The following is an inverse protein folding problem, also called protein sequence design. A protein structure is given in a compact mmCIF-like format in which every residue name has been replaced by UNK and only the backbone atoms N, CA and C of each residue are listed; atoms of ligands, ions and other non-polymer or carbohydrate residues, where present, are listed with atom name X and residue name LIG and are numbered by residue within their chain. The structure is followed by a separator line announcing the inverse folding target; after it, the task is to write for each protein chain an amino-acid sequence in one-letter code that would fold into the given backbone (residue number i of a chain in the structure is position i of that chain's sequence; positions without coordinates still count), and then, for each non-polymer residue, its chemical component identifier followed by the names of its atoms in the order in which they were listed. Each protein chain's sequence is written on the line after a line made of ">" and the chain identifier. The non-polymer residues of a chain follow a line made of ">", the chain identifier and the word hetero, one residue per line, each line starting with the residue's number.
data_IF_451393203027
#
_entry.id   IF_451393203027
#
_cell.length_a   1.000
_cell.length_b   1.000
_cell.length_c   1.000
_cell.angle_alpha   90.00
_cell.angle_beta   90.00
_cell.angle_gamma   90.00
#
_symmetry.space_group_name_H-M   'P 1'
#
loop_
_entity.id
_entity.type
_entity.pdbx_description
1 polymer ?
#
# COMPACT_ATOMS: atom_id res chain seq x y z
N UNK A 1 -7.31 14.64 21.94
CA UNK A 1 -6.24 15.51 22.09
C UNK A 1 -6.02 15.76 21.23
N UNK A 2 -5.56 17.78 21.50
CA UNK A 2 -4.51 18.33 20.82
C UNK A 2 -3.38 18.80 21.18
N UNK A 3 -2.01 19.16 20.76
CA UNK A 3 -1.06 18.89 21.24
C UNK A 3 -0.14 20.02 20.00
N UNK A 4 0.28 20.90 19.85
CA UNK A 4 1.42 21.78 19.61
C UNK A 4 2.85 21.93 20.06
N UNK A 5 3.95 21.62 19.20
CA UNK A 5 4.97 21.30 19.60
C UNK A 5 5.06 20.37 20.68
N UNK A 6 4.23 19.59 21.40
CA UNK A 6 4.42 19.20 22.84
C UNK A 6 3.59 19.80 23.84
N UNK A 7 3.15 20.79 23.24
CA UNK A 7 2.25 21.67 24.27
C UNK A 7 0.49 21.78 24.19
N UNK A 8 -0.28 21.13 24.90
CA UNK A 8 -1.44 21.21 24.78
C UNK A 8 -2.25 22.92 24.74
N UNK A 9 -3.20 22.40 23.69
CA UNK A 9 -3.73 23.82 23.33
C UNK A 9 -5.03 23.92 23.94
N UNK A 10 -5.47 25.06 24.82
CA UNK A 10 -6.59 25.27 25.41
C UNK A 10 -7.85 26.06 24.04
N UNK A 11 -8.73 26.14 24.50
CA UNK A 11 -9.90 26.63 24.23
C UNK A 11 -9.99 26.55 22.39
N UNK A 12 -9.46 25.21 22.12
CA UNK A 12 -9.48 24.58 20.85
C UNK A 12 -10.94 23.97 20.22
N UNK A 13 -11.46 24.29 19.84
CA UNK A 13 -12.84 24.56 19.19
C UNK A 13 -12.73 23.21 18.15
N UNK A 14 -13.11 21.70 18.84
CA UNK A 14 -13.28 20.38 17.45
C UNK A 14 -14.23 20.28 17.11
N UNK A 15 -14.80 20.21 15.95
CA UNK A 15 -16.01 20.01 15.56
C UNK A 15 -15.97 17.90 15.02
N UNK A 16 -16.93 17.59 15.01
CA UNK A 16 -16.80 15.95 14.79
C UNK A 16 -18.23 15.74 14.23
N UNK A 17 -17.94 14.44 13.20
CA UNK A 17 -18.98 13.72 12.96
C UNK A 17 -18.50 12.62 13.10
N UNK A 18 -19.96 11.63 13.37
CA UNK A 18 -19.36 10.08 13.76
C UNK A 18 -21.03 9.80 12.86
N UNK A 19 -20.53 8.42 12.84
CA UNK A 19 -21.41 7.49 11.59
C UNK A 19 -20.90 6.19 10.84
N UNK A 20 -21.67 5.33 10.13
CA UNK A 20 -21.28 4.03 9.90
C UNK A 20 -19.86 4.18 8.83
N UNK A 21 -19.08 3.70 9.19
CA UNK A 21 -17.57 3.75 8.49
C UNK A 21 -18.36 3.21 6.76
N UNK A 22 -17.36 4.05 6.04
CA UNK A 22 -17.87 4.43 4.34
C UNK A 22 -19.20 4.71 4.40
N UNK A 23 -19.91 5.32 5.31
CA UNK A 23 -21.08 5.79 4.60
C UNK A 23 -21.21 7.30 5.05
N UNK A 24 -21.87 7.83 3.85
CA UNK A 24 -21.75 9.52 3.35
C UNK A 24 -22.28 10.35 4.21
N UNK A 25 -22.98 9.52 5.40
CA UNK A 25 -23.71 10.81 6.02
C UNK A 25 -23.56 10.46 7.96
N UNK A 26 -23.39 11.51 8.16
CA UNK A 26 -22.84 11.44 10.06
C UNK A 26 -24.41 11.47 10.64
N UNK A 27 -24.38 10.26 11.72
CA UNK A 27 -25.35 10.13 12.47
C UNK A 27 -25.80 11.18 13.52
N UNK A 28 -24.52 11.59 14.00
CA UNK A 28 -24.32 12.73 14.70
C UNK A 28 -23.32 13.56 14.15
N UNK A 29 -23.16 14.94 14.66
CA UNK A 29 -22.45 16.18 14.41
C UNK A 29 -22.59 17.03 15.72
N UNK A 30 -21.05 17.60 15.61
CA UNK A 30 -21.40 18.64 16.64
C UNK A 30 -19.97 19.38 16.76
N UNK A 31 -19.75 19.86 18.05
CA UNK A 31 -18.26 19.96 18.84
C UNK A 31 -18.44 20.23 20.09
N UNK A 32 -17.07 20.47 20.62
CA UNK A 32 -16.70 20.65 21.84
C UNK A 32 -15.16 21.67 21.78
N UNK A 33 -15.30 22.30 22.88
CA UNK A 33 -14.11 23.26 23.22
C UNK A 33 -13.25 22.22 24.07
N UNK A 34 -12.04 21.96 23.93
CA UNK A 34 -11.14 21.30 24.31
C UNK A 34 -10.42 22.12 25.61
N UNK A 35 -10.57 21.37 27.14
CA UNK A 35 -9.52 21.81 28.34
C UNK A 35 -8.32 21.84 28.03
N UNK A 36 -7.06 22.28 28.67
CA UNK A 36 -5.61 22.15 28.57
C UNK A 36 -5.63 20.59 27.46
N UNK A 37 -5.61 21.01 25.97
CA UNK A 37 -5.47 20.37 24.78
C UNK A 37 -6.22 18.72 24.95
N UNK A 38 -7.44 18.61 25.97
CA UNK A 38 -8.21 17.34 26.52
C UNK A 38 -9.59 17.43 26.12
N UNK A 39 -10.50 16.55 25.80
CA UNK A 39 -11.97 16.73 25.65
C UNK A 39 -12.48 15.04 25.25
N UNK A 40 -13.36 15.06 25.49
CA UNK A 40 -14.32 13.61 25.30
C UNK A 40 -15.27 13.67 24.30
N UNK A 41 -16.03 13.14 23.03
CA UNK A 41 -16.71 12.71 22.36
C UNK A 41 -17.23 11.69 22.64
N UNK A 42 -18.59 11.13 22.87
CA UNK A 42 -19.34 9.97 23.31
C UNK A 42 -19.52 9.46 21.79
N UNK A 43 -18.60 8.74 21.37
CA UNK A 43 -18.90 7.96 19.75
C UNK A 43 -20.22 6.84 20.20
N UNK A 44 -20.87 6.92 20.68
CA UNK A 44 -21.96 5.95 20.82
C UNK A 44 -21.89 4.67 20.35
N UNK A 45 -22.76 3.44 20.17
CA UNK A 45 -22.87 2.23 20.27
C UNK A 45 -23.38 1.74 19.02
N UNK A 46 -23.03 0.30 18.86
CA UNK A 46 -23.83 -0.32 17.59
C UNK A 46 -24.67 -1.44 17.83
N UNK A 47 -25.87 -1.79 17.42
CA UNK A 47 -26.44 -2.68 17.20
C UNK A 47 -26.12 -4.16 16.71
N UNK A 48 -25.43 -3.80 15.73
CA UNK A 48 -25.22 -4.44 14.44
C UNK A 48 -23.50 -4.84 14.14
N UNK A 49 -23.19 -5.98 13.72
CA UNK A 49 -21.72 -6.11 13.90
C UNK A 49 -21.07 -4.66 12.99
N UNK A 50 -20.22 -3.94 13.05
CA UNK A 50 -19.32 -3.15 12.15
C UNK A 50 -18.52 -2.26 12.67
N UNK A 51 -18.01 -0.95 11.88
CA UNK A 51 -17.40 -0.04 12.29
C UNK A 51 -18.37 1.33 12.78
N UNK A 52 -17.88 2.43 13.33
CA UNK A 52 -18.37 3.54 13.81
C UNK A 52 -17.18 4.37 13.55
N UNK A 53 -16.92 5.42 12.56
CA UNK A 53 -16.04 6.45 12.54
C UNK A 53 -16.12 7.76 12.87
N UNK A 54 -15.33 8.52 13.66
CA UNK A 54 -15.32 9.51 14.49
C UNK A 54 -14.59 10.21 13.54
N UNK A 55 -14.71 11.50 12.73
CA UNK A 55 -14.35 12.39 12.04
C UNK A 55 -14.15 13.36 12.43
N UNK A 56 -12.48 14.23 12.75
CA UNK A 56 -12.51 15.20 14.20
C UNK A 56 -12.12 16.49 12.71
N UNK A 57 -12.13 17.57 13.22
CA UNK A 57 -11.77 19.13 12.33
C UNK A 57 -11.56 19.88 13.96
N UNK A 58 -10.12 20.36 13.55
CA UNK A 58 -9.85 21.95 13.88
C UNK A 58 -9.14 22.88 13.92
N UNK A 59 -9.62 24.04 13.65
CA UNK A 59 -8.73 24.84 13.23
C UNK A 59 -7.88 25.84 14.30
N UNK A 60 -6.28 25.82 13.87
CA UNK A 60 -5.88 26.56 15.23
C UNK A 60 -4.24 27.29 14.43
N UNK A 61 -4.65 28.81 14.58
CA UNK A 61 -3.65 29.78 13.95
C UNK A 61 -3.55 29.28 12.34
N UNK A 62 -5.04 29.34 11.84
CA UNK A 62 -5.56 29.74 10.11
C UNK A 62 -4.90 27.91 9.76
N UNK A 63 -4.60 26.67 9.97
CA UNK A 63 -4.25 25.83 9.71
C UNK A 63 -5.01 25.04 9.69
N UNK A 64 -6.09 24.05 9.23
CA UNK A 64 -6.74 22.94 9.61
C UNK A 64 -6.01 21.62 9.58
N UNK A 65 -6.70 20.89 10.87
CA UNK A 65 -6.76 19.95 11.12
C UNK A 65 -7.24 18.71 11.03
N UNK A 66 -7.00 17.54 10.34
CA UNK A 66 -8.34 16.20 10.22
C UNK A 66 -7.64 15.13 10.75
N UNK A 67 -8.54 14.55 11.69
CA UNK A 67 -8.19 12.97 11.72
C UNK A 67 -10.00 11.74 11.99
N UNK A 68 -9.52 10.81 12.02
CA UNK A 68 -10.63 10.14 12.44
C UNK A 68 -10.12 8.88 12.71
N UNK A 69 -11.02 8.41 13.54
CA UNK A 69 -10.46 7.28 14.43
C UNK A 69 -11.56 6.33 14.94
N UNK A 70 -11.64 4.76 13.96
CA UNK A 70 -12.84 3.82 14.13
C UNK A 70 -12.57 3.13 15.15
N UNK A 71 -14.19 2.62 15.51
CA UNK A 71 -13.98 1.73 16.64
C UNK A 71 -14.72 0.66 16.17
N UNK A 72 -14.53 -0.59 16.24
CA UNK A 72 -15.10 -1.97 15.61
C UNK A 72 -16.04 -2.50 16.62
N UNK A 73 -17.37 -3.09 16.31
CA UNK A 73 -18.61 -3.62 17.28
C UNK A 73 -18.63 -5.13 17.03
N UNK A 74 -18.93 -5.73 17.66
CA UNK A 74 -18.54 -7.10 17.19
C UNK A 74 -18.18 -7.43 16.08
N UNK A 75 -16.46 -7.17 15.87
CA UNK A 75 -15.83 -7.40 14.40
C UNK A 75 -15.73 -8.69 14.07
N UNK A 76 -15.92 -9.98 14.92
CA UNK A 76 -16.04 -11.22 15.04
C UNK A 76 -17.12 -11.69 14.28
N UNK A 77 -18.30 -11.09 14.23
CA UNK A 77 -19.52 -11.26 14.09
C UNK A 77 -19.49 -10.78 12.04
N UNK A 78 -18.74 -9.91 11.76
CA UNK A 78 -19.00 -9.40 10.68
C UNK A 78 -18.99 -10.26 9.46
N UNK A 79 -19.61 -10.61 8.44
CA UNK A 79 -19.68 -11.49 7.25
C UNK A 79 -19.49 -11.01 6.17
N UNK A 80 -18.52 -11.67 5.30
CA UNK A 80 -18.64 -11.31 3.65
C UNK A 80 -19.80 -10.73 2.79
N UNK A 81 -19.92 -9.71 2.68
CA UNK A 81 -21.17 -9.14 1.70
C UNK A 81 -21.20 -10.24 0.36
N UNK A 82 -20.19 -10.27 -0.08
CA UNK A 82 -19.82 -11.28 -1.14
C UNK A 82 -19.15 -13.00 -0.88
N UNK A 83 -19.76 -14.06 -1.72
CA UNK A 83 -18.95 -15.10 -1.50
C UNK A 83 -17.89 -15.23 -2.39
N UNK A 84 -16.59 -16.59 -2.23
CA UNK A 84 -15.85 -16.49 -3.15
C UNK A 84 -16.67 -17.12 -4.36
N UNK A 85 -16.30 -16.57 -5.47
CA UNK A 85 -16.38 -17.52 -7.05
C UNK A 85 -16.76 -19.16 -7.09
N UNK A 86 -17.55 -19.83 -7.43
CA UNK A 86 -18.01 -21.00 -7.39
C UNK A 86 -16.12 -21.67 -8.42
N UNK A 87 -15.90 -20.97 -9.24
CA UNK A 87 -14.72 -21.34 -9.89
C UNK A 87 -13.62 -20.59 -9.63
N UNK A 88 -13.32 -20.21 -8.62
CA UNK A 88 -12.09 -19.48 -7.65
C UNK A 88 -10.58 -20.88 -7.79
N UNK A 89 -11.04 -21.56 -7.27
CA UNK A 89 -10.20 -22.66 -7.44
C UNK A 89 -9.54 -23.10 -8.65
N UNK A 90 -10.88 -23.73 -9.55
CA UNK A 90 -10.47 -24.41 -10.98
C UNK A 90 -9.72 -23.08 -11.63
N UNK A 91 -10.26 -22.18 -11.50
CA UNK A 91 -9.71 -20.79 -12.15
C UNK A 91 -7.83 -20.89 -11.76
N UNK A 92 -7.68 -20.52 -10.93
CA UNK A 92 -5.88 -20.67 -10.27
C UNK A 92 -5.36 -22.10 -10.24
N UNK A 93 -5.86 -23.25 -10.47
CA UNK A 93 -5.59 -24.11 -10.48
C UNK A 93 -5.08 -24.58 -12.37
N UNK A 94 -5.78 -24.08 -13.10
CA UNK A 94 -5.72 -24.19 -14.45
C UNK A 94 -4.25 -23.20 -14.93
N UNK A 95 -4.34 -21.93 -14.29
CA UNK A 95 -3.24 -20.57 -14.30
C UNK A 95 -2.15 -20.90 -14.44
N UNK A 96 -2.24 -22.30 -12.74
CA UNK A 96 -0.63 -22.62 -12.16
C UNK A 96 -0.38 -23.70 -13.47
N UNK A 97 -1.54 -24.74 -13.85
CA UNK A 97 -0.69 -25.78 -14.44
C UNK A 97 -0.17 -25.13 -16.12
N UNK A 98 -1.06 -24.23 -16.76
CA UNK A 98 -0.31 -23.01 -18.03
C UNK A 98 0.80 -22.57 -17.68
N UNK A 99 1.42 -22.23 -16.38
CA UNK A 99 1.98 -21.56 -16.10
C UNK A 99 3.74 -22.53 -16.07
N UNK A 100 3.11 -23.71 -15.33
CA UNK A 100 4.15 -24.88 -15.32
C UNK A 100 4.46 -25.07 -16.80
N UNK A 101 3.87 -25.01 -18.06
CA UNK A 101 4.31 -25.44 -19.09
C UNK A 101 5.38 -24.35 -19.98
N UNK A 102 5.21 -23.18 -19.28
CA UNK A 102 6.67 -22.29 -19.65
C UNK A 102 7.05 -22.48 -18.53
N UNK A 103 8.66 -22.89 -18.79
CA UNK A 103 10.21 -22.35 -18.26
C UNK A 103 10.05 -20.71 -17.46
N UNK A 104 10.73 -20.67 -16.58
CA UNK A 104 10.62 -19.13 -15.79
C UNK A 104 12.06 -19.03 -16.57
N UNK A 105 12.23 -17.97 -17.29
CA UNK A 105 13.14 -17.22 -17.67
C UNK A 105 13.40 -15.73 -17.03
N UNK A 106 14.86 -15.78 -16.79
CA UNK A 106 14.87 -14.49 -16.50
C UNK A 106 16.39 -13.76 -17.39
N UNK A 107 16.89 -12.27 -16.59
CA UNK A 107 18.08 -11.99 -17.25
C UNK A 107 18.30 -11.43 -15.49
N UNK A 108 19.11 -11.62 -15.21
CA UNK A 108 20.18 -10.57 -13.46
C UNK A 108 20.80 -9.53 -14.12
N UNK A 109 21.34 -8.75 -14.10
CA UNK A 109 22.54 -7.47 -14.24
C UNK A 109 22.61 -6.53 -13.01
N UNK A 110 24.02 -6.88 -12.36
CA UNK A 110 24.57 -6.15 -11.21
C UNK A 110 24.70 -4.79 -11.20
N UNK A 111 23.78 -4.03 -10.54
CA UNK A 111 23.69 -2.85 -10.26
C UNK A 111 24.54 -2.16 -9.58
N UNK A 112 25.79 -1.92 -9.39
CA UNK A 112 26.80 -1.60 -8.71
C UNK A 112 26.36 -0.41 -7.58
N UNK A 113 25.40 0.70 -8.30
CA UNK A 113 25.43 2.10 -7.35
C UNK A 113 24.44 1.56 -6.60
N UNK A 114 23.61 0.44 -6.44
CA UNK A 114 22.77 0.16 -4.93
C UNK A 114 23.29 -1.23 -4.45
N UNK A 115 24.98 -1.65 -4.41
CA UNK A 115 25.45 -2.57 -3.88
C UNK A 115 26.21 -2.12 -3.09
N UNK A 116 26.57 -3.00 -1.87
CA UNK A 116 27.47 -1.66 -0.60
C UNK A 116 28.15 -2.95 -0.63
N UNK A 117 29.08 -3.32 0.58
CA UNK A 117 29.99 -4.06 1.56
C UNK A 117 29.24 -5.27 1.70
N UNK A 118 27.89 -5.02 1.98
CA UNK A 118 27.43 -6.02 3.18
C UNK A 118 26.45 -6.53 1.92
N UNK A 119 25.95 -6.09 0.71
CA UNK A 119 24.75 -6.77 -0.21
C UNK A 119 25.27 -6.18 -1.70
N UNK A 120 24.70 -7.32 -1.91
CA UNK A 120 24.74 -7.17 -4.02
C UNK A 120 23.48 -6.33 -4.61
N UNK A 121 22.95 -5.75 -5.36
CA UNK A 121 21.89 -5.65 -6.10
C UNK A 121 22.31 -5.94 -7.64
N UNK A 122 21.13 -6.38 -7.59
CA UNK A 122 20.49 -6.86 -9.30
C UNK A 122 19.10 -6.56 -9.95
N UNK A 123 19.73 -6.10 -10.71
CA UNK A 123 17.94 -5.66 -12.06
C UNK A 123 17.85 -6.99 -12.31
N UNK A 124 16.77 -7.07 -11.83
CA UNK A 124 16.37 -8.61 -12.96
C UNK A 124 14.90 -8.25 -13.26
N UNK A 125 14.79 -9.02 -14.44
CA UNK A 125 13.83 -9.06 -15.42
C UNK A 125 13.13 -10.24 -15.31
N UNK A 126 12.04 -10.62 -14.93
CA UNK A 126 11.54 -11.76 -15.04
C UNK A 126 10.35 -12.10 -16.81
N UNK A 127 10.73 -12.86 -17.23
CA UNK A 127 9.12 -13.19 -18.52
C UNK A 127 8.64 -14.40 -17.52
N UNK A 128 7.05 -13.81 -17.89
CA UNK A 128 5.72 -14.32 -17.21
C UNK A 128 4.96 -15.71 -18.03
N UNK A 129 5.60 -15.09 -19.20
CA UNK A 129 4.73 -16.68 -20.64
C UNK A 129 5.53 -16.00 -21.98
N UNK A 130 4.97 -16.67 -22.70
CA UNK A 130 5.35 -17.30 -24.18
C UNK A 130 5.12 -16.05 -24.86
N UNK A 131 3.78 -14.25 -24.21
CA UNK A 131 3.79 -13.51 -24.97
C UNK A 131 4.55 -12.37 -25.05
N UNK A 132 5.59 -12.84 -24.18
CA UNK A 132 7.09 -11.59 -23.61
C UNK A 132 6.51 -10.46 -22.51
N UNK A 133 5.13 -11.23 -21.62
CA UNK A 133 5.15 -10.26 -20.72
C UNK A 133 6.10 -10.24 -19.66
N UNK A 134 6.72 -9.25 -19.02
CA UNK A 134 7.32 -9.29 -17.88
C UNK A 134 7.37 -8.59 -17.02
N UNK A 135 7.91 -8.78 -15.83
CA UNK A 135 7.69 -8.07 -14.68
C UNK A 135 9.97 -7.31 -14.35
N UNK A 136 9.73 -6.24 -14.23
CA UNK A 136 11.54 -5.92 -13.48
C UNK A 136 10.94 -5.64 -12.28
N UNK A 137 12.75 -6.17 -11.09
CA UNK A 137 12.66 -5.63 -10.09
C UNK A 137 14.44 -5.53 -9.90
N UNK A 138 14.28 -4.76 -8.23
CA UNK A 138 15.64 -5.12 -7.82
C UNK A 138 15.71 -5.76 -7.06
N UNK A 139 16.77 -6.83 -7.17
CA UNK A 139 16.80 -8.25 -6.04
C UNK A 139 18.47 -7.84 -5.35
N UNK A 140 18.54 -7.63 -4.05
CA UNK A 140 19.12 -7.61 -2.96
C UNK A 140 19.60 -8.69 -2.66
N UNK A 141 20.54 -9.21 -2.58
CA UNK A 141 21.34 -10.11 -2.30
C UNK A 141 22.51 -10.26 -1.11
N UNK A 142 22.68 -10.96 0.10
CA UNK A 142 23.25 -10.58 1.12
C UNK A 142 24.91 -10.93 0.58
N UNK A 143 25.72 -10.22 0.60
CA UNK A 143 27.31 -10.77 0.63
C UNK A 143 27.60 -11.91 1.50
N UNK A 144 26.53 -13.31 1.64
CA UNK A 144 27.23 -14.13 2.82
C UNK A 144 26.99 -15.69 2.25
N UNK A 145 27.48 -16.43 2.27
CA UNK A 145 27.31 -17.85 1.79
C UNK A 145 26.24 -18.13 2.63
N UNK A 146 25.43 -19.11 2.04
CA UNK A 146 23.79 -19.42 2.95
C UNK A 146 22.64 -19.81 2.16
N UNK A 147 21.59 -20.02 2.97
CA UNK A 147 20.18 -19.77 2.31
C UNK A 147 19.86 -18.70 3.04
N UNK A 148 18.96 -17.90 2.31
CA UNK A 148 18.27 -16.79 2.92
C UNK A 148 16.70 -17.29 2.87
N UNK A 149 16.05 -16.71 3.91
CA UNK A 149 14.36 -16.14 3.81
C UNK A 149 14.50 -15.00 2.60
N UNK A 150 13.22 -15.12 1.96
CA UNK A 150 13.31 -14.35 0.52
C UNK A 150 12.44 -13.21 1.13
N UNK A 151 12.05 -11.75 1.19
CA UNK A 151 11.20 -10.99 0.95
C UNK A 151 10.58 -10.76 -0.10
N UNK A 152 9.49 -10.45 -0.60
CA UNK A 152 8.98 -10.10 -1.92
C UNK A 152 8.33 -8.89 -1.85
N UNK A 153 8.15 -8.04 -2.20
CA UNK A 153 8.28 -6.50 -1.79
C UNK A 153 6.81 -6.47 -3.30
N UNK A 154 6.28 -6.70 -3.36
CA UNK A 154 5.15 -5.95 -4.15
C UNK A 154 4.53 -4.74 -4.57
N UNK A 155 4.66 -3.62 -5.72
CA UNK A 155 3.75 -2.28 -5.27
C UNK A 155 2.26 -2.33 -4.92
N UNK A 156 2.56 -1.27 -4.57
CA UNK A 156 0.61 -0.68 -4.26
C UNK A 156 -0.08 -0.49 -5.51
N UNK A 157 -0.91 -0.06 -5.82
CA UNK A 157 -1.89 0.08 -6.72
C UNK A 157 -1.29 1.25 -7.76
N UNK A 158 -1.90 1.42 -9.11
CA UNK A 158 -1.24 2.61 -10.05
C UNK A 158 0.37 1.84 -10.81
N UNK A 159 0.00 2.89 -12.00
CA UNK A 159 1.59 3.00 -12.87
C UNK A 159 2.56 3.21 -11.52
N UNK A 160 3.38 2.47 -11.27
CA UNK A 160 4.61 2.84 -10.61
C UNK A 160 5.70 2.51 -11.08
N UNK A 161 7.36 2.83 -10.53
CA UNK A 161 8.32 2.40 -11.04
C UNK A 161 8.74 2.70 -9.27
N UNK A 162 10.59 1.97 -9.65
CA UNK A 162 10.72 2.21 -8.72
C UNK A 162 11.92 2.84 -7.71
N UNK A 163 11.50 4.19 -7.50
CA UNK A 163 12.27 5.37 -7.24
C UNK A 163 13.46 5.47 -5.67
N UNK A 164 13.33 4.45 -5.14
CA UNK A 164 14.16 4.44 -3.79
C UNK A 164 14.34 3.17 -3.61
N UNK A 165 15.03 2.37 -4.52
CA UNK A 165 15.82 1.08 -3.89
C UNK A 165 16.20 0.80 -2.86
N UNK A 166 16.93 1.41 -1.92
CA UNK A 166 17.35 1.50 -1.16
C UNK A 166 16.80 1.40 -0.24
N UNK A 167 15.64 1.83 -0.20
CA UNK A 167 15.11 2.42 1.05
C UNK A 167 14.53 1.80 2.27
N UNK A 168 14.53 -0.14 1.79
CA UNK A 168 14.43 -1.17 2.42
C UNK A 168 15.86 -1.81 2.44
N UNK A 169 16.95 -1.74 2.49
CA UNK A 169 18.39 -2.40 2.43
C UNK A 169 18.17 -3.34 3.95
N UNK A 170 17.99 -2.65 4.90
CA UNK A 170 18.09 -3.06 5.69
C UNK A 170 17.61 -4.76 6.07
N UNK A 171 16.53 -5.08 5.31
CA UNK A 171 16.06 -6.76 5.13
C UNK A 171 17.11 -7.24 4.59
N UNK A 172 17.92 -6.85 3.76
CA UNK A 172 19.27 -7.67 3.03
C UNK A 172 20.52 -7.54 3.88
N UNK A 173 21.00 -6.30 4.37
CA UNK A 173 21.56 -6.53 5.40
C UNK A 173 21.57 -7.33 6.48
N UNK A 174 20.55 -7.43 6.95
CA UNK A 174 20.20 -8.05 8.32
C UNK A 174 19.67 -9.63 8.07
N UNK A 175 20.58 -10.48 6.24
CA UNK A 175 20.38 -11.63 6.06
C UNK A 175 19.26 -11.98 4.89
N UNK A 176 18.16 -11.14 4.83
CA UNK A 176 16.97 -11.71 3.84
C UNK A 176 17.55 -11.26 2.58
N UNK A 177 17.11 -12.11 2.12
CA UNK A 177 16.86 -11.92 0.04
C UNK A 177 15.76 -11.15 0.21
N UNK A 178 15.95 -9.41 -0.73
CA UNK A 178 14.86 -8.60 -1.26
C UNK A 178 14.78 -8.95 -2.72
N UNK A 179 13.48 -9.04 -2.84
CA UNK A 179 12.81 -8.82 -3.95
C UNK A 179 11.57 -7.70 -4.15
N UNK A 180 12.06 -6.67 -4.35
CA UNK A 180 10.90 -5.33 -4.64
C UNK A 180 10.89 -5.42 -6.73
N UNK A 181 9.69 -5.40 -7.08
CA UNK A 181 9.50 -5.65 -8.27
C UNK A 181 7.60 -4.51 -8.60
N UNK A 182 7.73 -4.42 -9.68
CA UNK A 182 6.67 -4.25 -10.57
C UNK A 182 6.19 -5.04 -11.26
N UNK A 183 5.04 -4.38 -11.99
CA UNK A 183 3.78 -5.55 -12.26
C UNK A 183 3.50 -5.12 -13.42
N UNK A 184 3.57 -3.96 -14.03
CA UNK A 184 3.28 -3.22 -15.16
C UNK A 184 4.43 -3.47 -16.42
N UNK A 185 5.64 -4.62 -16.41
CA UNK A 185 6.59 -4.65 -17.48
C UNK A 185 7.53 -3.72 -17.57
N UNK A 186 7.32 -2.49 -16.68
CA UNK A 186 8.42 -1.15 -16.84
C UNK A 186 9.66 -1.25 -16.03
N UNK A 187 10.58 -1.12 -17.11
CA UNK A 187 12.10 -1.13 -16.50
C UNK A 187 11.96 -0.12 -15.51
N UNK A 188 12.62 -0.33 -14.09
CA UNK A 188 12.95 0.97 -13.34
C UNK A 188 14.16 1.75 -13.82
N UNK A 189 14.93 1.16 -14.36
CA UNK A 189 16.20 2.05 -15.42
C UNK A 189 15.28 2.95 -16.01
N UNK A 190 14.18 2.63 -17.07
CA UNK A 190 14.11 4.14 -18.09
C UNK A 190 14.17 5.45 -17.60
N UNK A 191 14.01 6.17 -18.51
CA UNK A 191 14.16 7.97 -17.94
C UNK A 191 13.01 8.14 -17.56
N UNK A 192 12.84 9.63 -16.87
CA UNK A 192 11.56 10.13 -16.25
C UNK A 192 10.89 10.44 -17.46
N UNK A 193 11.32 10.68 -18.56
CA UNK A 193 10.31 11.00 -20.17
C UNK A 193 9.57 9.69 -20.55
N UNK A 194 10.51 9.09 -20.89
CA UNK A 194 9.67 7.40 -21.04
C UNK A 194 8.70 7.42 -20.07
N UNK A 195 8.78 7.07 -19.14
CA UNK A 195 8.19 6.78 -17.51
C UNK A 195 6.91 8.00 -18.03
N UNK A 196 6.54 9.04 -17.66
CA UNK A 196 5.77 9.68 -18.06
C UNK A 196 4.88 9.85 -19.53
N UNK A 197 5.51 9.14 -20.30
CA UNK A 197 4.56 9.28 -21.56
C UNK A 197 3.73 7.68 -20.98
N UNK A 198 4.24 6.81 -20.82
CA UNK A 198 3.36 5.43 -20.31
C UNK A 198 2.57 5.77 -19.54
N UNK A 199 3.03 6.13 -18.23
CA UNK A 199 2.11 6.65 -17.16
C UNK A 199 0.70 7.83 -17.93
N UNK A 200 0.98 8.65 -18.62
CA UNK A 200 0.02 9.77 -19.00
C UNK A 200 -0.93 8.45 -20.04
N UNK A 201 -0.43 8.28 -20.91
CA UNK A 201 -0.89 6.56 -21.73
C UNK A 201 -2.21 6.03 -20.98
N UNK A 202 -1.60 5.49 -19.66
CA UNK A 202 -2.32 4.82 -19.10
C UNK A 202 -3.40 4.97 -18.32
N UNK A 203 -2.72 6.45 -17.67
CA UNK A 203 -4.25 7.51 -17.10
C UNK A 203 -5.07 7.93 -17.84
N UNK A 204 -4.54 8.79 -19.35
CA UNK A 204 -5.03 9.52 -19.52
C UNK A 204 -6.74 8.32 -20.62
N UNK A 205 -7.14 6.96 -20.44
CA UNK A 205 -8.07 5.80 -20.86
C UNK A 205 -9.16 5.71 -19.30
N UNK A 206 -9.87 5.75 -19.77
CA UNK A 206 -11.68 5.57 -18.82
C UNK A 206 -11.27 4.54 -18.43
N UNK A 207 -10.92 4.86 -16.93
CA UNK A 207 -10.73 3.15 -16.11
C UNK A 207 -9.87 2.66 -16.25
N UNK A 208 -8.80 3.32 -17.34
CA UNK A 208 -7.17 2.55 -17.66
C UNK A 208 -6.92 1.80 -16.25
N UNK A 209 -6.70 1.56 -15.34
CA UNK A 209 -6.42 1.19 -14.19
C UNK A 209 -6.93 -0.49 -14.06
N UNK A 210 -8.26 -0.11 -14.14
CA UNK A 210 -9.79 -1.73 -14.18
C UNK A 210 -9.44 -2.13 -14.98
N UNK A 211 -9.04 -1.38 -16.37
CA UNK A 211 -9.02 -2.01 -17.52
C UNK A 211 -8.17 -3.01 -17.93
N UNK A 212 -6.43 -2.54 -17.72
CA UNK A 212 -5.55 -2.82 -18.14
C UNK A 212 -4.55 -3.70 -16.79
N UNK A 213 -5.11 -3.96 -15.82
CA UNK A 213 -4.79 -4.32 -14.59
C UNK A 213 -4.45 -5.82 -15.15
#
# INVERSE_FOLDING_TARGET
>A
QFYKYGIPRDNVTVTYEIGGDMMPVADTKGSITLKNGRGVIPVGTMKEPGFRDCRLKATVDGKTYSHHIKVGFSPEKLHPYTTMPSDFKEFWEKAKAEQKEFPLTYTKEHVEKYSTDKIDCYLVKLQLNKRGQCVYGYLFYPKKEGKFPVVLCPPGAGIKTIKEPLRHKYYAEQGCIRFEFEIHGLNPEMNEEEFKEISNAFNGRENGYLTNG
#
